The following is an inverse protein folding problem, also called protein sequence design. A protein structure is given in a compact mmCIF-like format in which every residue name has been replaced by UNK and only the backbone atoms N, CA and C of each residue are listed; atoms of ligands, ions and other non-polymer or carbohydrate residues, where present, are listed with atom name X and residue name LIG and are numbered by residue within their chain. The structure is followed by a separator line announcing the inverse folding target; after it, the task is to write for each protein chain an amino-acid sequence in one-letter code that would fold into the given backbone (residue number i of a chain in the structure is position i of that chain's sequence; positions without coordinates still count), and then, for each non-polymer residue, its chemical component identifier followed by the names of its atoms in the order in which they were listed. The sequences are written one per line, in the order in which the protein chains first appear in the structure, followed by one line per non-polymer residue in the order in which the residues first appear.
data_IF_670661344458
#
_entry.id   IF_670661344458
#
_cell.length_a   1.000
_cell.length_b   1.000
_cell.length_c   1.000
_cell.angle_alpha   90.00
_cell.angle_beta   90.00
_cell.angle_gamma   90.00
#
_symmetry.space_group_name_H-M   'P 1'
#
loop_
_entity.id
_entity.type
_entity.pdbx_description
1 polymer ?
#
# COMPACT_ATOMS: atom_id res chain seq x y z
N UNK A 1 1.14 10.58 -1.42
CA UNK A 1 2.66 10.27 -0.63
C UNK A 1 3.23 9.10 -1.80
N UNK A 2 4.69 8.89 -1.84
CA UNK A 2 5.01 7.32 -2.07
C UNK A 2 4.92 6.92 -1.34
N UNK A 3 4.70 4.95 -1.87
CA UNK A 3 4.32 3.93 -0.99
C UNK A 3 5.79 3.44 -0.47
N UNK A 4 6.78 4.09 -0.31
CA UNK A 4 7.80 3.22 0.09
C UNK A 4 9.10 2.02 -0.04
N UNK A 5 8.49 1.56 -0.73
CA UNK A 5 9.24 0.03 -1.38
C UNK A 5 10.70 0.40 -1.99
N UNK A 6 10.64 1.18 -3.17
CA UNK A 6 11.81 1.69 -3.27
C UNK A 6 13.01 1.21 -3.72
N UNK A 7 12.93 -0.46 -3.63
CA UNK A 7 14.15 -1.67 -4.00
C UNK A 7 14.72 -1.45 -2.46
N UNK A 8 16.13 -1.46 -2.94
CA UNK A 8 16.98 -1.19 -1.99
C UNK A 8 16.90 0.15 -0.69
N UNK A 9 16.34 0.76 -0.96
CA UNK A 9 15.74 1.53 -0.20
C UNK A 9 15.01 1.40 1.18
N UNK A 10 13.89 1.02 0.67
CA UNK A 10 13.01 0.33 1.77
C UNK A 10 14.08 -1.29 2.49
N UNK A 11 15.28 -1.54 2.57
CA UNK A 11 16.16 -2.47 3.09
C UNK A 11 16.91 -1.56 4.01
N UNK A 12 17.70 -0.74 3.04
CA UNK A 12 18.81 0.54 3.81
C UNK A 12 18.17 1.29 4.85
N UNK A 13 16.59 1.69 4.80
CA UNK A 13 15.82 2.54 5.36
C UNK A 13 14.51 2.15 5.59
N UNK A 14 14.66 1.03 6.33
CA UNK A 14 13.28 0.41 7.00
C UNK A 14 12.46 1.58 7.51
N UNK A 15 12.96 1.73 8.30
CA UNK A 15 11.95 2.74 9.46
C UNK A 15 11.20 3.83 8.38
N UNK A 16 12.20 4.83 7.54
CA UNK A 16 11.42 5.41 6.99
C UNK A 16 10.30 4.66 5.53
N UNK A 17 10.45 3.37 5.30
CA UNK A 17 9.69 3.19 4.27
C UNK A 17 8.65 2.64 4.81
N UNK A 18 8.45 1.98 5.97
CA UNK A 18 6.90 1.83 6.98
C UNK A 18 6.84 3.01 7.10
N UNK A 19 6.96 3.90 8.20
CA UNK A 19 6.58 5.43 7.91
C UNK A 19 6.03 6.26 6.98
N UNK A 20 6.28 5.68 5.71
CA UNK A 20 5.84 5.87 4.40
C UNK A 20 4.17 5.20 3.86
N UNK A 21 4.56 4.17 4.53
CA UNK A 21 3.29 3.26 3.93
C UNK A 21 2.40 3.91 4.72
N UNK A 22 2.60 3.75 6.20
CA UNK A 22 1.99 3.91 7.43
C UNK A 22 1.00 5.74 6.71
N UNK A 23 1.86 6.21 6.24
CA UNK A 23 1.08 7.71 6.20
C UNK A 23 0.34 7.68 5.22
N UNK A 24 0.40 6.81 3.71
CA UNK A 24 -0.43 6.36 2.90
C UNK A 24 -1.84 5.71 3.17
N UNK A 25 -1.45 4.61 3.98
CA UNK A 25 -2.55 3.18 4.73
C UNK A 25 -3.33 4.49 5.53
N UNK A 26 -2.95 5.59 6.61
CA UNK A 26 -3.48 5.82 7.13
C UNK A 26 -4.80 7.11 6.61
N UNK A 27 -3.79 7.92 5.80
CA UNK A 27 -4.90 8.71 4.79
C UNK A 27 -6.18 8.43 4.02
N UNK A 28 -5.87 6.87 3.73
CA UNK A 28 -6.98 6.33 2.81
C UNK A 28 -7.60 5.83 3.82
N UNK A 29 -7.35 5.18 4.80
CA UNK A 29 -8.83 4.69 5.53
C UNK A 29 -9.42 6.08 6.41
N UNK A 30 -8.64 7.39 6.46
CA UNK A 30 -9.28 8.31 6.77
C UNK A 30 -10.49 9.11 5.70
N UNK A 31 -10.59 8.60 4.60
CA UNK A 31 -11.06 8.48 3.56
C UNK A 31 -12.31 7.86 3.54
N UNK A 32 -12.81 6.78 4.27
CA UNK A 32 -13.18 5.86 4.60
C UNK A 32 -13.48 4.62 2.87
N UNK A 33 -12.04 4.76 2.61
CA UNK A 33 -11.99 3.81 1.37
C UNK A 33 -11.42 2.54 2.14
N UNK A 34 -12.06 1.48 1.01
CA UNK A 34 -12.10 0.32 1.06
C UNK A 34 -11.19 -0.52 0.31
N UNK A 35 -10.78 0.49 -0.87
CA UNK A 35 -9.48 -0.34 -1.62
C UNK A 35 -8.36 0.69 -2.31
N UNK A 36 -7.59 0.51 -2.25
CA UNK A 36 -6.24 0.68 -2.33
C UNK A 36 -5.74 0.28 -3.86
N UNK A 37 -6.16 1.15 -5.21
CA UNK A 37 -5.99 0.65 -6.76
C UNK A 37 -4.46 1.49 -6.74
N UNK A 38 -3.59 0.14 -7.59
CA UNK A 38 -2.28 0.47 -8.03
C UNK A 38 -2.12 -0.28 -9.38
N UNK A 39 -1.12 0.16 -10.04
CA UNK A 39 -0.40 -0.39 -11.40
C UNK A 39 0.88 -0.55 -10.88
N UNK A 40 1.22 -0.55 -10.10
CA UNK A 40 2.85 -0.95 -9.42
C UNK A 40 2.51 -2.15 -8.30
N UNK A 41 2.87 -3.66 -8.76
CA UNK A 41 2.68 -4.66 -7.72
C UNK A 41 3.40 -4.49 -6.91
N UNK A 42 4.86 -4.27 -6.66
CA UNK A 42 5.46 -3.51 -5.42
C UNK A 42 5.19 -2.70 -4.36
N UNK A 43 4.43 -1.51 -4.92
CA UNK A 43 3.33 -0.99 -3.77
C UNK A 43 2.91 -1.46 -3.33
N UNK A 44 1.94 -2.34 -3.93
CA UNK A 44 0.33 -3.42 -3.39
C UNK A 44 0.53 -4.36 -2.70
N UNK A 45 2.29 -4.92 -2.46
CA UNK A 45 2.84 -5.86 -1.97
C UNK A 45 3.21 -5.21 -0.79
N UNK A 46 3.94 -4.10 -0.38
CA UNK A 46 4.67 -3.85 0.40
C UNK A 46 3.51 -2.91 1.45
N UNK A 47 2.37 -2.24 0.77
CA UNK A 47 1.15 -1.50 1.05
C UNK A 47 0.32 -2.75 1.64
N UNK A 48 0.12 -3.87 1.62
CA UNK A 48 -1.10 -4.55 1.64
C UNK A 48 -0.19 -5.18 3.36
N UNK A 49 1.42 -5.65 3.12
CA UNK A 49 2.28 -5.82 4.00
C UNK A 49 1.66 -5.18 5.42
N UNK A 50 1.75 -4.09 5.00
CA UNK A 50 1.84 -2.71 6.59
C UNK A 50 0.46 -3.24 6.85
N UNK A 51 -0.46 -3.15 6.06
CA UNK A 51 -1.95 -3.13 6.20
C UNK A 51 -2.13 -4.80 7.21
N UNK A 52 -1.88 -5.73 6.74
CA UNK A 52 -2.18 -7.10 7.26
C UNK A 52 -1.48 -7.11 8.78
N UNK A 53 -0.19 -6.35 8.59
CA UNK A 53 0.55 -6.42 10.08
C UNK A 53 -0.42 -5.49 11.06
N UNK A 54 -0.96 -4.22 10.60
CA UNK A 54 -2.21 -3.55 11.74
C UNK A 54 -3.31 -4.54 11.78
N UNK A 55 -4.18 -4.90 11.13
CA UNK A 55 -5.03 -5.76 10.77
C UNK A 55 -5.95 -4.85 10.09
N UNK A 56 -5.94 -3.94 9.60
CA UNK A 56 -6.88 -2.53 9.06
C UNK A 56 -8.03 -3.97 8.18
N UNK A 57 -9.05 -3.34 7.20
CA UNK A 57 -10.19 -4.03 6.80
C UNK A 57 -9.87 -3.01 5.41
N UNK A 58 -8.63 -2.72 4.86
CA UNK A 58 -8.10 -2.22 3.50
C UNK A 58 -7.56 -3.46 3.04
N UNK A 59 -8.24 -3.62 1.57
CA UNK A 59 -7.62 -4.22 0.57
C UNK A 59 -6.61 -3.18 -0.76
N UNK A 60 -5.86 -3.83 -0.97
CA UNK A 60 -4.77 -3.35 -2.01
C UNK A 60 -5.64 -4.72 -3.44
N UNK A 61 -5.16 -3.85 -4.88
CA UNK A 61 -5.82 -3.96 -5.50
C UNK A 61 -5.39 -4.06 -7.55
N UNK A 62 -4.56 -4.48 -7.86
CA UNK A 62 -4.05 -4.18 -9.06
C UNK A 62 -4.85 -3.60 -10.38
N UNK A 63 -5.06 -2.63 -10.55
CA UNK A 63 -6.01 -1.82 -11.98
C UNK A 63 -6.23 -2.88 -12.96
N UNK A 64 -5.71 -3.78 -13.32
CA UNK A 64 -6.37 -4.75 -14.21
C UNK A 64 -7.26 -5.48 -13.66
N UNK A 65 -6.90 -5.84 -12.29
CA UNK A 65 -8.00 -6.67 -11.53
C UNK A 65 -9.74 -6.07 -11.61
N UNK A 66 -9.36 -4.71 -11.60
CA UNK A 66 -10.51 -3.99 -11.44
C UNK A 66 -11.23 -3.71 -12.61
N UNK A 67 -10.51 -3.74 -13.90
CA UNK A 67 -10.59 -3.32 -15.31
C UNK A 67 -11.52 -4.33 -15.67
N UNK A 68 -10.84 -6.16 -15.37
CA UNK A 68 -11.45 -7.25 -15.77
C UNK A 68 -12.66 -7.91 -14.85
N UNK A 69 -13.00 -7.17 -13.84
CA UNK A 69 -14.33 -7.63 -13.29
C UNK A 69 -15.56 -7.08 -13.88
N UNK A 70 -15.43 -6.09 -14.68
CA UNK A 70 -16.59 -5.87 -15.86
C UNK A 70 -16.92 -6.26 -16.78
#
# INVERSE_FOLDING_TARGET
TCCGFGGTFAVKFEPISIAMAEQKVEHALATGAQYLISTDLSCLMHLQGYIDNKGYDLKTMHIADVLVSE
#
